data_IF_770692171416
#
_entry.id   IF_770692171416
#
_cell.length_a   1.000
_cell.length_b   1.000
_cell.length_c   1.000
_cell.angle_alpha   90.00
_cell.angle_beta   90.00
_cell.angle_gamma   90.00
#
_symmetry.space_group_name_H-M   'P 1'
#
loop_
_entity.id
_entity.type
_entity.pdbx_description
1 polymer ?
#
# COMPACT_ATOMS: atom_id res chain seq x y z
N UNK A 1 8.39 -14.91 -38.66
CA UNK A 1 7.28 -15.24 -37.65
C UNK A 1 7.74 -14.19 -36.67
N UNK A 2 6.83 -13.39 -36.45
CA UNK A 2 6.49 -12.04 -35.66
C UNK A 2 6.04 -12.67 -34.11
N UNK A 3 6.83 -13.25 -33.33
CA UNK A 3 6.51 -13.51 -31.79
C UNK A 3 5.64 -11.84 -31.13
N UNK A 4 4.32 -12.29 -31.38
CA UNK A 4 3.08 -11.75 -30.76
C UNK A 4 3.69 -11.90 -29.17
N UNK A 5 4.17 -11.20 -28.45
CA UNK A 5 4.30 -11.28 -26.77
C UNK A 5 2.96 -10.79 -26.18
N UNK A 6 2.34 -12.38 -26.08
CA UNK A 6 1.43 -12.11 -25.59
C UNK A 6 1.53 -11.41 -23.81
N UNK A 7 1.22 -9.69 -23.94
CA UNK A 7 1.68 -9.31 -22.40
C UNK A 7 0.38 -9.68 -21.92
N UNK A 8 0.45 -11.02 -20.92
CA UNK A 8 -0.58 -11.08 -20.04
C UNK A 8 -1.30 -9.69 -19.57
N UNK A 9 -3.12 -9.89 -20.07
CA UNK A 9 -3.87 -8.72 -19.80
C UNK A 9 -3.76 -9.06 -18.17
N UNK A 10 -3.97 -7.88 -17.83
CA UNK A 10 -4.19 -7.43 -16.47
C UNK A 10 -5.37 -7.94 -15.43
N UNK A 11 -5.29 -8.91 -14.63
CA UNK A 11 -6.76 -9.32 -13.93
C UNK A 11 -7.13 -8.24 -13.70
N UNK A 12 -8.45 -7.93 -14.20
CA UNK A 12 -9.77 -7.03 -13.61
C UNK A 12 -10.23 -7.39 -12.65
N UNK A 13 -10.94 -6.49 -11.96
CA UNK A 13 -12.25 -7.41 -10.72
C UNK A 13 -13.65 -7.69 -11.32
N UNK A 14 -13.72 -8.42 -11.22
CA UNK A 14 -14.94 -9.33 -11.90
C UNK A 14 -15.82 -8.59 -11.22
N UNK A 15 -16.46 -8.15 -9.87
CA UNK A 15 -17.57 -7.17 -9.69
C UNK A 15 -16.67 -5.87 -8.91
N UNK A 16 -17.70 -4.83 -9.06
CA UNK A 16 -17.04 -3.25 -8.42
C UNK A 16 -17.33 -3.42 -6.80
N UNK A 17 -18.10 -4.88 -6.35
CA UNK A 17 -18.13 -4.77 -4.85
C UNK A 17 -17.11 -5.52 -4.59
N UNK A 18 -16.79 -6.45 -5.39
CA UNK A 18 -14.94 -7.34 -4.63
C UNK A 18 -13.92 -6.27 -3.99
N UNK A 19 -13.82 -5.37 -5.34
CA UNK A 19 -12.58 -4.07 -5.09
C UNK A 19 -13.38 -3.74 -4.01
N UNK A 20 -14.74 -2.85 -3.67
CA UNK A 20 -15.17 -2.31 -2.50
C UNK A 20 -15.17 -2.68 -1.51
N UNK A 21 -15.73 -4.21 -1.40
CA UNK A 21 -14.78 -5.43 -0.06
C UNK A 21 -13.86 -5.52 0.64
N UNK A 22 -12.73 -5.11 -0.57
CA UNK A 22 -11.29 -5.89 -0.73
C UNK A 22 -10.60 -4.12 0.63
N UNK A 23 -11.31 -2.94 0.02
CA UNK A 23 -10.57 -1.58 -0.25
C UNK A 23 -11.50 -1.82 1.58
N UNK A 24 -12.34 -1.92 2.40
CA UNK A 24 -12.89 -1.89 3.50
C UNK A 24 -12.34 -3.23 4.18
N UNK A 25 -12.16 -4.30 4.02
CA UNK A 25 -11.25 -4.67 4.78
C UNK A 25 -10.31 -4.65 5.11
N UNK A 26 -9.65 -3.34 4.29
CA UNK A 26 -7.93 -3.20 4.24
C UNK A 26 -8.47 -1.56 5.11
N UNK A 27 -9.23 -0.82 4.77
CA UNK A 27 -9.77 0.68 5.68
C UNK A 27 -9.77 -0.22 7.39
N UNK A 28 -10.79 -1.06 7.44
CA UNK A 28 -11.18 -1.60 9.08
C UNK A 28 -10.51 -2.71 9.55
N UNK A 29 -9.31 -2.14 10.10
CA UNK A 29 -8.55 -2.74 11.24
C UNK A 29 -8.96 -3.58 11.70
N UNK A 30 -9.09 -4.81 12.28
CA UNK A 30 -9.82 -4.97 13.76
C UNK A 30 -8.92 -4.43 14.96
N UNK A 31 -7.16 -4.52 14.86
CA UNK A 31 -6.62 -3.35 15.69
C UNK A 31 -6.78 -2.00 16.32
N UNK A 32 -7.84 -1.59 15.04
CA UNK A 32 -8.18 -0.40 15.16
C UNK A 32 -9.46 -0.66 16.42
N UNK A 33 -10.18 -1.43 16.27
CA UNK A 33 -11.46 -1.40 16.45
C UNK A 33 -11.21 -1.59 18.07
N UNK A 34 -10.07 -2.60 18.69
CA UNK A 34 -10.03 -3.10 19.94
C UNK A 34 -9.27 -2.37 20.62
N UNK A 35 -8.22 -1.39 19.91
CA UNK A 35 -7.21 -0.67 20.43
C UNK A 35 -8.06 0.82 21.21
N UNK A 36 -8.81 1.13 20.01
CA UNK A 36 -9.76 2.00 20.42
C UNK A 36 -10.42 2.61 21.74
N UNK A 37 -11.53 1.56 22.27
CA UNK A 37 -11.45 1.24 23.04
C UNK A 37 -11.22 1.73 24.71
N UNK A 38 -9.69 0.81 24.92
CA UNK A 38 -8.64 1.25 25.74
C UNK A 38 -8.62 2.74 25.71
N UNK A 39 -7.93 3.01 24.30
CA UNK A 39 -7.50 5.12 24.22
C UNK A 39 -8.38 5.65 24.28
N UNK A 40 -10.16 5.82 24.20
CA UNK A 40 -10.77 6.72 24.77
C UNK A 40 -10.65 6.40 26.28
N UNK A 41 -10.64 5.32 26.83
CA UNK A 41 -10.77 5.69 28.41
C UNK A 41 -10.36 5.87 28.95
N UNK A 42 -9.05 5.76 28.90
CA UNK A 42 -7.49 6.65 28.73
C UNK A 42 -7.43 8.31 29.07
N UNK A 43 -7.86 8.86 27.73
CA UNK A 43 -7.83 9.87 27.18
C UNK A 43 -8.55 10.90 27.46
N UNK A 44 -9.81 10.54 28.65
CA UNK A 44 -11.10 11.56 29.32
C UNK A 44 -12.78 10.96 28.55
N UNK A 45 -12.25 9.16 27.39
CA UNK A 45 -13.52 9.19 27.57
C UNK A 45 -14.20 9.43 25.95
N UNK A 46 -15.28 10.43 25.61
CA UNK A 46 -16.02 10.77 24.40
C UNK A 46 -15.00 11.61 23.73
N UNK A 47 -14.88 12.73 24.87
CA UNK A 47 -14.17 13.64 24.73
C UNK A 47 -12.77 13.33 23.49
N UNK A 48 -11.83 12.42 23.31
CA UNK A 48 -10.80 12.27 22.50
C UNK A 48 -11.46 11.32 20.99
N UNK A 49 -12.55 11.32 20.76
CA UNK A 49 -13.24 10.73 20.09
C UNK A 49 -13.15 12.56 19.15
N UNK A 50 -13.41 13.41 19.45
CA UNK A 50 -13.81 14.85 18.45
C UNK A 50 -12.87 15.05 17.41
N UNK A 51 -11.62 15.18 18.09
CA UNK A 51 -9.63 15.53 17.65
C UNK A 51 -9.44 14.04 16.61
N UNK A 52 -10.17 12.66 17.15
CA UNK A 52 -9.65 11.81 16.63
C UNK A 52 -10.46 11.90 15.10
N UNK A 53 -11.67 11.67 15.04
CA UNK A 53 -13.24 11.68 14.02
C UNK A 53 -12.37 13.33 13.46
N UNK A 54 -12.39 14.52 13.38
CA UNK A 54 -11.64 15.45 12.86
C UNK A 54 -10.53 15.07 12.08
N UNK A 55 -9.64 14.84 12.73
CA UNK A 55 -7.96 14.02 12.10
C UNK A 55 -8.60 12.82 10.95
N UNK A 56 -9.14 11.86 11.06
CA UNK A 56 -10.10 11.06 10.09
C UNK A 56 -10.68 12.04 9.24
N UNK A 57 -11.75 12.65 9.30
CA UNK A 57 -12.19 13.48 7.90
C UNK A 57 -11.32 14.45 7.35
N UNK A 58 -10.35 15.04 7.60
CA UNK A 58 -9.34 16.06 7.90
C UNK A 58 -7.91 15.38 6.57
N UNK A 59 -7.87 14.33 6.90
CA UNK A 59 -6.74 13.76 6.77
C UNK A 59 -6.62 12.54 5.98
N UNK A 60 -7.57 12.03 7.23
CA UNK A 60 -7.66 10.21 6.62
C UNK A 60 -8.03 10.19 5.10
N UNK A 61 -9.54 10.91 4.95
CA UNK A 61 -10.74 11.00 3.97
C UNK A 61 -10.05 11.46 2.67
N UNK A 62 -9.09 12.58 3.01
CA UNK A 62 -8.54 13.04 1.46
C UNK A 62 -7.04 12.51 1.61
N UNK A 63 -6.38 11.39 2.20
CA UNK A 63 -5.27 10.71 1.46
C UNK A 63 -6.00 9.26 1.45
N UNK A 64 -6.79 9.19 1.68
CA UNK A 64 -7.52 7.83 1.30
C UNK A 64 -8.01 7.98 -0.19
N UNK A 65 -8.68 8.80 -0.60
CA UNK A 65 -9.11 9.37 -1.72
C UNK A 65 -7.87 10.02 -2.86
N UNK A 66 -7.13 10.03 -2.33
CA UNK A 66 -6.34 10.00 -3.39
C UNK A 66 -5.45 8.74 -3.36
N UNK A 67 -4.71 8.30 -2.91
CA UNK A 67 -4.73 6.60 -3.29
C UNK A 67 -4.98 6.29 -3.62
N UNK A 68 -6.67 6.23 -3.90
CA UNK A 68 -7.77 5.60 -4.48
C UNK A 68 -7.53 5.84 -6.25
N UNK A 69 -7.36 7.19 -6.02
CA UNK A 69 -7.71 7.86 -7.18
C UNK A 69 -6.16 7.72 -7.97
N UNK A 70 -5.27 8.03 -7.48
CA UNK A 70 -3.86 7.61 -7.76
C UNK A 70 -3.78 5.79 -8.73
N UNK A 71 -4.17 5.34 -8.00
CA UNK A 71 -4.26 3.25 -7.84
C UNK A 71 -4.96 3.44 -9.38
N UNK A 72 -6.15 4.01 -9.83
CA UNK A 72 -7.06 3.70 -10.81
C UNK A 72 -6.64 4.72 -11.80
N UNK A 73 -5.98 5.75 -11.44
CA UNK A 73 -5.39 6.58 -12.62
C UNK A 73 -4.22 6.20 -13.46
N UNK A 74 -3.41 5.78 -12.45
CA UNK A 74 -1.80 5.06 -13.18
C UNK A 74 -1.75 3.64 -13.33
N UNK A 75 -2.87 2.72 -12.85
CA UNK A 75 -2.75 1.26 -12.84
C UNK A 75 -2.22 0.26 -12.78
N UNK A 76 -0.71 0.95 -12.74
CA UNK A 76 0.66 0.23 -11.77
C UNK A 76 0.52 0.38 -10.30
N UNK A 77 1.75 -0.41 -9.86
CA UNK A 77 1.87 -0.51 -7.85
C UNK A 77 2.47 0.89 -7.57
N UNK A 78 2.18 1.14 -6.32
CA UNK A 78 2.26 2.66 -5.36
C UNK A 78 3.53 3.20 -5.93
N UNK A 79 4.86 2.04 -6.31
CA UNK A 79 6.20 2.69 -6.15
C UNK A 79 6.49 3.10 -7.46
N UNK A 80 5.74 2.51 -8.35
CA UNK A 80 5.65 2.31 -9.46
C UNK A 80 4.95 4.21 -10.23
N UNK A 81 3.79 4.36 -9.47
CA UNK A 81 2.86 5.45 -9.62
C UNK A 81 3.82 6.72 -9.04
N UNK A 82 4.44 6.72 -8.18
CA UNK A 82 4.93 7.81 -7.59
C UNK A 82 6.11 7.94 -8.22
N UNK A 83 7.06 7.10 -8.91
CA UNK A 83 8.33 7.39 -9.83
C UNK A 83 7.83 8.18 -11.03
N UNK A 84 6.46 7.89 -11.13
CA UNK A 84 5.62 8.96 -12.66
C UNK A 84 5.17 10.41 -12.14
N UNK A 85 5.16 10.42 -11.20
CA UNK A 85 4.62 11.95 -9.91
C UNK A 85 5.92 12.85 -9.96
N UNK A 86 6.56 12.36 -9.32
CA UNK A 86 8.04 13.05 -8.55
C UNK A 86 8.94 11.68 -8.45
N UNK A 87 9.92 12.12 -8.96
CA UNK A 87 11.03 11.20 -8.54
C UNK A 87 11.88 11.11 -7.08
N UNK A 88 11.70 12.43 -6.36
CA UNK A 88 11.98 12.46 -5.18
C UNK A 88 11.08 11.58 -3.52
N UNK A 89 10.29 11.63 -4.33
CA UNK A 89 9.56 10.79 -3.23
C UNK A 89 9.62 9.22 -3.68
N UNK A 90 10.11 8.90 -4.88
CA UNK A 90 9.97 7.61 -5.45
C UNK A 90 11.06 6.75 -3.99
N UNK A 91 12.07 8.05 -3.44
CA UNK A 91 13.35 6.82 -3.26
C UNK A 91 12.81 6.83 -1.40
N UNK A 92 12.19 8.14 -1.21
CA UNK A 92 11.32 7.96 0.08
C UNK A 92 10.57 7.00 0.30
N UNK A 93 9.76 6.46 -0.27
CA UNK A 93 8.87 5.24 -0.03
C UNK A 93 9.85 4.26 -0.35
N UNK A 94 10.72 3.72 -0.95
CA UNK A 94 11.50 2.69 -1.30
C UNK A 94 12.45 2.53 0.48
N UNK A 95 13.08 3.31 0.72
CA UNK A 95 13.90 3.03 1.41
C UNK A 95 12.67 3.44 2.73
N UNK A 96 11.69 3.62 3.45
CA UNK A 96 10.84 3.55 4.31
C UNK A 96 10.42 2.53 3.77
N UNK A 97 10.01 1.73 3.10
CA UNK A 97 9.25 0.45 2.43
C UNK A 97 10.12 -0.63 3.12
N UNK A 98 11.35 -0.48 3.01
CA UNK A 98 12.78 -1.41 3.33
C UNK A 98 13.03 -1.12 4.68
N UNK A 99 13.05 -0.24 5.23
CA UNK A 99 12.86 -0.27 6.63
C UNK A 99 12.21 -0.64 7.48
N UNK A 100 10.53 -0.37 7.25
CA UNK A 100 9.69 -0.96 7.76
C UNK A 100 9.60 -2.49 7.50
N UNK A 101 9.49 -3.14 6.14
CA UNK A 101 9.67 -4.38 6.23
C UNK A 101 10.99 -5.11 7.23
N UNK A 102 11.92 -4.47 7.09
CA UNK A 102 13.45 -4.88 8.12
C UNK A 102 12.90 -5.04 9.58
N UNK A 103 11.63 -4.31 10.13
CA UNK A 103 11.44 -3.91 10.81
C UNK A 103 10.95 -5.20 11.71
N UNK A 104 9.38 -5.62 10.43
CA UNK A 104 9.07 -6.50 10.94
C UNK A 104 9.64 -7.72 10.96
N UNK A 105 10.08 -7.77 9.80
CA UNK A 105 10.77 -9.25 9.51
C UNK A 105 11.80 -9.20 11.23
N UNK A 106 12.19 -8.40 11.46
CA UNK A 106 13.18 -8.61 13.02
C UNK A 106 12.53 -8.89 14.25
N UNK A 107 10.93 -8.04 14.02
CA UNK A 107 9.94 -8.63 15.22
C UNK A 107 9.58 -9.74 14.70
N UNK A 108 9.25 -10.33 13.78
CA UNK A 108 9.00 -11.68 13.03
C UNK A 108 10.35 -12.97 13.32
N UNK A 109 11.22 -12.31 13.72
CA UNK A 109 12.31 -13.37 13.76
C UNK A 109 12.85 -14.32 12.56
N UNK A 110 12.35 -13.77 11.50
CA UNK A 110 12.78 -14.65 10.45
C UNK A 110 13.35 -14.33 9.40
N UNK A 111 14.95 -14.73 8.79
CA UNK A 111 15.33 -14.27 7.78
C UNK A 111 14.87 -14.98 6.84
N UNK A 112 15.01 -14.16 5.29
CA UNK A 112 15.21 -14.43 4.64
C UNK A 112 15.28 -13.10 3.30
N UNK A 113 16.43 -13.44 3.19
CA UNK A 113 17.24 -12.92 1.85
C UNK A 113 16.00 -13.28 0.47
N UNK A 114 15.31 -12.69 -0.14
CA UNK A 114 15.22 -12.73 -1.47
C UNK A 114 15.31 -11.48 -2.36
N UNK A 115 16.48 -10.55 -2.41
CA UNK A 115 16.61 -10.25 -3.75
C UNK A 115 16.11 -10.82 -5.17
N UNK A 116 15.39 -10.95 -6.05
CA UNK A 116 15.35 -11.43 -7.39
C UNK A 116 16.21 -10.72 -7.89
N UNK A 117 17.70 -11.47 -7.90
CA UNK A 117 18.60 -10.56 -9.40
C UNK A 117 17.92 -11.09 -10.33
N UNK A 118 17.91 -10.02 -11.63
CA UNK A 118 17.64 -10.31 -12.46
C UNK A 118 18.72 -11.35 -13.57
N UNK A 119 17.88 -12.55 -14.45
CA UNK A 119 18.63 -13.18 -15.01
C UNK A 119 19.09 -12.46 -16.16
N UNK A 120 19.69 -11.12 -16.86
CA UNK A 120 19.77 -10.57 -17.71
C UNK A 120 21.49 -10.59 -18.52
N UNK A 121 21.93 -11.83 -18.60
CA UNK A 121 23.27 -11.44 -19.60
C UNK A 121 23.59 -12.61 -20.33
N UNK A 122 22.21 -13.08 -21.23
CA UNK A 122 22.27 -13.94 -22.51
C UNK A 122 22.17 -14.04 -23.43
N UNK A 123 21.72 -12.57 -23.71
CA UNK A 123 21.13 -12.19 -24.97
C UNK A 123 21.84 -10.82 -25.43
N UNK A 124 22.96 -11.11 -25.43
CA UNK A 124 23.81 -10.21 -26.20
C UNK A 124 24.73 -10.66 -27.61
N UNK A 125 24.26 -12.09 -27.89
CA UNK A 125 25.05 -13.29 -28.48
C UNK A 125 23.88 -13.29 -29.34
N UNK A 126 23.06 -13.43 -29.63
CA UNK A 126 22.18 -13.86 -30.56
C UNK A 126 21.64 -12.80 -31.31
#
# INVERSE_FOLDING_TARGET
>A
QTVTTVVPERETWGRKIDFLLSVIGFAVDLANVWRFPYLCFKNGGGVFLIPYTLMVFLAGIPLFYMELSLGQYYRKGAITTWGRICPFFKGWFFYFGIFVNAVILLKAGAPTSKAPKAPLKHLRHL
#
